data_IF_370010710699
#
_entry.id   IF_370010710699
#
_cell.length_a   1.000
_cell.length_b   1.000
_cell.length_c   1.000
_cell.angle_alpha   90.00
_cell.angle_beta   90.00
_cell.angle_gamma   90.00
#
_symmetry.space_group_name_H-M   'P 1'
#
loop_
_entity.id
_entity.type
_entity.pdbx_description
1 polymer ?
#
# COMPACT_ATOMS: atom_id res chain seq x y z
N UNK A 1 12.45 -2.90 -8.00
CA UNK A 1 13.82 -3.02 -8.21
C UNK A 1 13.87 -2.51 -6.79
N UNK A 2 14.15 -1.08 -6.91
CA UNK A 2 14.39 -0.59 -5.84
C UNK A 2 13.99 -0.61 -4.35
N UNK A 3 12.69 -1.31 -4.30
CA UNK A 3 12.08 -1.81 -2.62
C UNK A 3 13.32 -2.65 -2.61
N UNK A 4 13.44 -3.77 -3.35
CA UNK A 4 14.28 -4.74 -3.24
C UNK A 4 15.51 -4.68 -2.36
N UNK A 5 16.25 -3.87 -3.34
CA UNK A 5 17.27 -2.80 -2.92
C UNK A 5 17.25 -2.14 -1.59
N UNK A 6 16.73 -1.53 -1.30
CA UNK A 6 16.22 -0.66 -0.34
C UNK A 6 15.83 -1.87 1.18
N UNK A 7 15.43 -2.75 0.99
CA UNK A 7 15.33 -3.84 1.95
C UNK A 7 16.49 -4.42 2.82
N UNK A 8 17.56 -4.24 2.03
CA UNK A 8 19.15 -4.28 2.75
C UNK A 8 19.89 -3.30 3.71
N UNK A 9 19.09 -2.26 3.30
CA UNK A 9 19.34 -1.24 4.21
C UNK A 9 18.53 -0.87 5.56
N UNK A 10 17.14 -1.80 5.52
CA UNK A 10 16.21 -1.59 6.64
C UNK A 10 17.02 -2.36 7.94
N UNK A 11 17.10 -1.51 8.93
CA UNK A 11 17.88 -2.11 10.01
C UNK A 11 17.50 -1.10 11.36
N UNK A 12 17.33 -2.26 12.62
CA UNK A 12 17.26 -1.51 13.66
C UNK A 12 17.86 -0.54 13.96
N UNK A 13 17.41 1.03 14.63
CA UNK A 13 18.26 2.17 14.83
C UNK A 13 17.97 3.29 13.29
N UNK A 14 17.73 2.92 12.29
CA UNK A 14 17.58 3.86 11.05
C UNK A 14 16.56 4.30 11.41
N UNK A 15 15.86 5.74 11.26
CA UNK A 15 15.35 6.58 10.94
C UNK A 15 14.64 6.76 9.59
N UNK A 16 12.97 7.27 10.12
CA UNK A 16 12.02 6.93 9.47
C UNK A 16 12.69 7.96 8.25
N UNK A 17 13.32 8.91 8.04
CA UNK A 17 13.78 10.24 7.18
C UNK A 17 14.42 9.36 7.10
N UNK A 18 16.01 8.84 7.51
CA UNK A 18 17.26 8.39 6.39
C UNK A 18 16.78 7.21 5.69
N UNK A 19 15.68 6.58 5.59
CA UNK A 19 15.62 5.38 4.92
C UNK A 19 14.46 6.08 3.80
N UNK A 20 13.81 6.68 4.09
CA UNK A 20 12.84 7.49 3.16
C UNK A 20 13.86 8.30 2.08
N UNK A 21 14.41 9.09 2.61
CA UNK A 21 15.57 10.40 1.62
C UNK A 21 16.64 8.73 0.71
N UNK A 22 17.06 7.88 1.46
CA UNK A 22 17.87 6.83 0.95
C UNK A 22 17.08 6.18 -0.42
N UNK A 23 15.21 6.11 -0.03
CA UNK A 23 14.31 4.95 -0.99
C UNK A 23 14.11 6.37 -2.37
N UNK A 24 14.26 7.62 -2.02
CA UNK A 24 14.26 8.31 -3.28
C UNK A 24 15.39 8.33 -4.00
N UNK A 25 16.39 8.51 -3.40
CA UNK A 25 18.02 8.33 -4.15
C UNK A 25 17.79 7.12 -4.76
N UNK A 26 17.57 5.68 -4.44
CA UNK A 26 17.48 4.60 -5.38
C UNK A 26 16.94 4.39 -6.02
N UNK A 27 15.36 5.08 -6.39
CA UNK A 27 14.33 5.20 -7.22
C UNK A 27 15.14 5.78 -8.60
N UNK A 28 15.23 6.83 -7.88
CA UNK A 28 16.40 7.87 -9.12
C UNK A 28 17.00 7.35 -9.80
N UNK A 29 18.29 6.79 -9.29
CA UNK A 29 19.68 5.74 -9.66
C UNK A 29 18.90 4.96 -10.32
N UNK A 30 17.84 4.16 -9.99
CA UNK A 30 17.80 3.26 -10.66
C UNK A 30 15.82 3.82 -12.12
N UNK A 31 16.90 4.78 -12.31
CA UNK A 31 15.83 5.58 -13.49
C UNK A 31 14.46 6.60 -13.60
N UNK A 32 13.84 6.23 -12.29
CA UNK A 32 13.23 7.39 -12.30
C UNK A 32 13.04 8.82 -12.61
N UNK A 33 12.49 9.56 -13.30
CA UNK A 33 12.41 10.54 -13.58
C UNK A 33 12.05 12.04 -12.22
N UNK A 34 11.46 10.95 -11.35
CA UNK A 34 11.28 11.58 -9.76
C UNK A 34 10.25 10.65 -8.92
N UNK A 35 9.84 11.24 -7.86
CA UNK A 35 8.44 10.26 -6.86
C UNK A 35 7.36 11.02 -7.38
N UNK A 36 6.53 9.85 -7.60
CA UNK A 36 5.22 10.07 -7.78
C UNK A 36 4.73 11.02 -6.76
N UNK A 37 4.53 10.55 -5.45
CA UNK A 37 4.31 11.40 -4.64
C UNK A 37 5.77 11.71 -3.42
N UNK A 38 5.41 12.75 -1.90
CA UNK A 38 6.21 12.78 -1.03
C UNK A 38 6.20 10.57 -0.09
N UNK A 39 7.46 10.50 -0.37
CA UNK A 39 7.21 8.44 0.19
C UNK A 39 6.92 9.17 1.39
N UNK A 40 6.12 7.84 1.86
CA UNK A 40 5.84 7.57 3.19
C UNK A 40 6.60 6.68 3.51
N UNK A 41 7.05 5.94 4.94
CA UNK A 41 8.23 5.37 5.51
C UNK A 41 7.64 5.28 6.40
N UNK A 42 7.52 5.12 7.21
CA UNK A 42 6.67 4.70 8.70
C UNK A 42 7.25 3.52 9.77
N UNK A 43 6.93 3.41 11.20
CA UNK A 43 7.51 2.39 12.05
C UNK A 43 7.14 2.63 13.07
N UNK A 44 6.80 1.53 13.43
CA UNK A 44 6.43 0.95 15.04
C UNK A 44 4.92 1.71 15.31
N UNK A 45 4.72 2.66 16.18
CA UNK A 45 3.21 3.20 16.27
C UNK A 45 2.59 4.36 15.64
N UNK A 46 3.88 4.30 14.89
CA UNK A 46 3.56 5.93 13.35
C UNK A 46 2.94 4.86 12.48
N UNK A 47 3.29 3.97 12.40
CA UNK A 47 2.29 3.30 11.09
C UNK A 47 0.93 3.52 11.06
N UNK A 48 0.36 3.74 11.94
CA UNK A 48 -1.31 3.56 12.38
C UNK A 48 -1.33 4.95 11.80
N UNK A 49 -0.52 6.30 11.50
CA UNK A 49 -0.79 7.57 10.54
C UNK A 49 -0.88 6.96 8.87
N UNK A 50 -2.19 6.38 8.08
CA UNK A 50 -2.26 6.87 7.05
C UNK A 50 -1.53 7.58 6.23
N UNK A 51 -1.37 8.61 6.44
CA UNK A 51 -0.92 9.60 5.92
C UNK A 51 0.48 10.43 6.70
N UNK A 52 1.31 9.46 7.66
CA UNK A 52 2.24 10.08 8.43
C UNK A 52 3.59 10.69 7.60
N UNK A 53 4.10 11.52 8.01
CA UNK A 53 5.38 11.78 7.20
C UNK A 53 6.39 11.52 8.03
N UNK A 54 7.21 10.78 6.93
CA UNK A 54 8.64 10.44 7.89
C UNK A 54 9.85 11.66 8.90
N UNK A 55 10.00 10.79 10.06
CA UNK A 55 10.55 11.64 11.12
C UNK A 55 11.92 11.48 11.22
N UNK A 56 12.35 11.09 12.80
CA UNK A 56 13.65 11.24 13.49
C UNK A 56 13.17 9.60 14.21
N UNK A 57 11.71 9.17 13.93
CA UNK A 57 11.64 8.27 15.08
C UNK A 57 12.30 6.66 14.16
N UNK A 58 13.06 5.99 15.29
CA UNK A 58 13.84 4.98 15.44
C UNK A 58 13.22 3.70 15.11
N UNK A 59 13.25 3.22 13.55
CA UNK A 59 13.03 1.12 13.81
C UNK A 59 13.35 0.85 15.22
N UNK A 60 12.49 0.07 15.65
CA UNK A 60 13.19 -1.28 16.77
C UNK A 60 12.32 -2.53 16.63
N UNK A 61 12.89 -3.69 17.51
CA UNK A 61 12.70 -4.76 17.34
C UNK A 61 11.10 -5.14 17.40
N UNK A 62 10.63 -5.37 16.78
CA UNK A 62 9.14 -5.88 17.12
C UNK A 62 7.97 -4.75 16.10
N UNK A 63 8.63 -3.98 15.38
CA UNK A 63 7.97 -2.95 14.50
C UNK A 63 7.77 -3.80 13.34
N UNK A 64 6.19 -2.57 12.85
CA UNK A 64 5.79 -3.08 11.26
C UNK A 64 6.69 -1.86 10.58
N UNK A 65 7.10 -2.17 9.75
CA UNK A 65 7.66 -0.82 9.09
C UNK A 65 6.83 -0.58 7.35
N UNK A 66 5.73 0.75 7.44
CA UNK A 66 4.99 0.72 6.10
C UNK A 66 5.93 1.32 4.91
N UNK A 67 5.97 0.70 4.31
CA UNK A 67 6.36 1.82 2.65
C UNK A 67 5.37 1.93 1.87
N UNK A 68 5.25 3.10 1.14
CA UNK A 68 4.18 3.96 0.36
C UNK A 68 4.63 5.04 -0.64
N UNK A 69 5.10 4.25 -1.75
CA UNK A 69 6.20 5.17 -2.44
C UNK A 69 5.38 4.86 -4.19
N UNK A 70 6.15 5.41 -4.98
CA UNK A 70 5.91 5.64 -5.76
C UNK A 70 6.97 6.30 -6.99
N UNK A 71 6.98 5.96 -8.13
CA UNK A 71 8.37 6.76 -9.33
C UNK A 71 7.42 7.01 -10.28
N UNK A 72 8.03 8.29 -11.13
CA UNK A 72 7.65 9.00 -12.17
C UNK A 72 8.14 8.09 -13.26
N UNK A 73 7.75 7.11 -14.38
CA UNK A 73 9.03 6.94 -15.59
C UNK A 73 8.13 7.41 -16.52
N UNK A 74 8.67 7.99 -17.81
CA UNK A 74 7.55 8.42 -19.18
C UNK A 74 7.26 9.38 -18.95
N UNK A 75 6.32 10.14 -17.47
CA UNK A 75 5.33 10.86 -17.27
C UNK A 75 4.22 10.23 -16.69
N UNK A 76 4.97 8.83 -16.49
CA UNK A 76 3.72 8.06 -15.67
C UNK A 76 4.05 7.88 -14.38
N UNK A 77 3.17 7.79 -13.74
CA UNK A 77 3.14 7.56 -12.41
C UNK A 77 3.03 6.38 -11.69
N UNK A 78 3.92 5.58 -10.94
CA UNK A 78 3.37 4.31 -10.28
C UNK A 78 3.06 4.87 -8.57
N UNK A 79 2.17 3.51 -8.33
CA UNK A 79 2.01 3.51 -7.11
C UNK A 79 2.25 1.79 -5.87
N UNK A 80 2.95 2.00 -4.61
CA UNK A 80 2.75 0.57 -4.16
C UNK A 80 3.26 1.06 -2.83
N UNK A 81 2.61 0.00 -1.95
CA UNK A 81 2.53 -0.20 -0.22
C UNK A 81 2.83 -1.46 -0.06
N UNK A 82 3.88 -1.51 0.49
CA UNK A 82 4.29 -2.91 1.67
C UNK A 82 4.25 -2.51 3.27
N UNK A 83 4.34 -3.41 3.57
CA UNK A 83 4.29 -3.58 5.75
C UNK A 83 5.37 -4.23 5.60
N UNK A 84 6.35 -4.33 6.21
CA UNK A 84 6.86 -5.56 6.48
C UNK A 84 7.32 -5.64 7.85
N UNK A 85 7.96 -6.27 8.35
CA UNK A 85 8.23 -6.63 10.19
C UNK A 85 9.86 -7.20 10.07
N UNK A 86 9.96 -6.30 12.26
CA UNK A 86 11.26 -5.97 12.16
C UNK A 86 11.48 -7.27 13.23
N UNK A 87 12.23 -8.47 13.02
CA UNK A 87 12.69 -9.21 14.58
C UNK A 87 11.24 -9.93 14.78
N UNK A 88 10.98 -9.74 16.12
CA UNK A 88 10.46 -10.79 16.66
C UNK A 88 8.29 -9.88 17.46
N UNK A 89 7.88 -9.99 16.35
CA UNK A 89 6.48 -9.49 16.22
C UNK A 89 5.28 -10.37 17.07
N UNK A 90 4.42 -9.75 17.54
CA UNK A 90 3.04 -10.26 18.12
C UNK A 90 2.41 -11.24 17.34
N UNK A 91 1.80 -12.08 17.31
CA UNK A 91 0.40 -13.25 17.13
C UNK A 91 -0.80 -12.03 16.22
N UNK A 92 -0.66 -11.05 17.55
CA UNK A 92 -2.24 -9.83 16.89
C UNK A 92 -1.61 -9.57 15.56
N UNK A 93 -0.57 -8.91 15.47
CA UNK A 93 0.43 -8.72 14.39
C UNK A 93 0.35 -9.14 12.88
N UNK A 94 0.75 -10.50 13.21
CA UNK A 94 0.45 -11.59 12.26
C UNK A 94 -0.71 -11.54 11.77
N UNK A 95 -1.79 -12.02 12.55
CA UNK A 95 -3.27 -11.80 12.26
C UNK A 95 -3.88 -10.82 11.66
N UNK A 96 -3.72 -9.50 12.21
CA UNK A 96 -3.46 -8.61 11.48
C UNK A 96 -3.24 -8.09 9.94
N UNK A 97 -1.97 -8.58 9.49
CA UNK A 97 -1.46 -8.58 8.52
C UNK A 97 -1.94 -9.80 7.20
N UNK A 98 -2.14 -10.91 7.81
CA UNK A 98 -2.92 -11.62 7.24
C UNK A 98 -4.55 -11.22 6.93
N UNK A 99 -5.02 -11.04 7.48
CA UNK A 99 -5.97 -9.68 7.24
C UNK A 99 -6.71 -9.14 6.05
N UNK A 100 -5.42 -7.91 6.40
CA UNK A 100 -5.23 -7.30 5.36
C UNK A 100 -4.64 -7.64 3.99
N UNK A 101 -4.08 -8.78 4.03
CA UNK A 101 -3.92 -9.48 2.40
C UNK A 101 -5.26 -10.18 2.42
N UNK A 102 -6.10 -11.10 2.92
CA UNK A 102 -7.14 -11.63 2.57
C UNK A 102 -8.06 -10.37 1.69
N UNK A 103 -8.00 -9.09 2.54
CA UNK A 103 -9.26 -8.11 2.27
C UNK A 103 -8.33 -7.72 0.79
N UNK A 104 -7.22 -7.52 0.84
CA UNK A 104 -6.64 -6.58 -0.70
C UNK A 104 -6.50 -8.07 -1.57
N UNK A 105 -6.57 -9.03 -1.50
CA UNK A 105 -6.97 -10.60 -2.73
C UNK A 105 -8.47 -10.44 -3.01
N UNK A 106 -9.42 -9.90 -2.10
CA UNK A 106 -10.73 -9.89 -2.57
C UNK A 106 -11.45 -9.00 -2.86
N UNK A 107 -10.95 -7.42 -2.96
CA UNK A 107 -10.44 -6.18 -3.49
C UNK A 107 -10.16 -6.45 -5.27
N UNK A 108 -9.04 -6.94 -4.95
CA UNK A 108 -8.26 -7.64 -6.43
C UNK A 108 -9.30 -8.29 -7.02
N UNK A 109 -9.85 -9.77 -6.09
CA UNK A 109 -10.80 -10.96 -7.24
C UNK A 109 -11.88 -9.87 -7.92
N UNK A 110 -12.60 -9.19 -6.97
CA UNK A 110 -14.13 -8.40 -7.30
C UNK A 110 -13.46 -7.58 -8.92
N UNK A 111 -12.46 -7.06 -8.46
CA UNK A 111 -12.24 -5.81 -9.89
C UNK A 111 -12.10 -6.46 -11.02
N UNK A 112 -13.08 -6.12 -11.84
CA UNK A 112 -13.09 -6.27 -13.54
C UNK A 112 -14.08 -5.02 -13.91
N UNK A 113 -13.74 -4.97 -15.34
CA UNK A 113 -14.79 -4.02 -16.21
C UNK A 113 -15.84 -4.44 -15.97
N UNK A 114 -16.52 -2.91 -15.87
CA UNK A 114 -18.56 -2.73 -15.34
C UNK A 114 -18.61 -3.34 -14.34
N UNK A 115 -17.67 -3.38 -13.42
CA UNK A 115 -18.02 -3.59 -12.10
C UNK A 115 -18.02 -2.09 -11.26
N UNK A 116 -19.31 -1.96 -10.45
CA UNK A 116 -18.72 -0.27 -9.11
C UNK A 116 -18.11 -0.44 -8.56
N UNK A 117 -17.26 1.02 -8.23
CA UNK A 117 -16.30 0.93 -7.73
C UNK A 117 -16.63 0.88 -6.18
N UNK A 118 -17.77 0.86 -5.64
CA UNK A 118 -18.32 0.82 -4.11
C UNK A 118 -18.02 -0.85 -4.30
N UNK A 119 -18.76 -1.32 -4.66
CA UNK A 119 -18.86 -3.22 -4.90
C UNK A 119 -17.61 -3.43 -4.81
N UNK A 120 -16.66 -3.04 -5.55
CA UNK A 120 -15.00 -3.70 -4.94
C UNK A 120 -14.60 -3.00 -3.77
N UNK A 121 -15.33 -1.83 -3.38
CA UNK A 121 -14.60 -1.33 -1.76
C UNK A 121 -15.26 -2.56 -0.67
N UNK A 122 -16.44 -2.47 -1.27
CA UNK A 122 -16.91 -3.58 0.00
C UNK A 122 -16.72 -4.66 0.08
N UNK A 123 -16.21 -5.49 -0.84
CA UNK A 123 -15.22 -6.40 -1.31
C UNK A 123 -13.99 -6.82 -0.58
N UNK A 124 -13.49 -5.76 -0.28
CA UNK A 124 -12.42 -5.85 0.99
C UNK A 124 -12.54 -5.31 2.21
N UNK A 125 -13.73 -4.48 2.34
CA UNK A 125 -14.35 -3.84 3.73
C UNK A 125 -15.05 -5.28 4.23
N UNK A 126 -15.58 -5.99 3.77
CA UNK A 126 -16.44 -7.19 4.30
C UNK A 126 -15.47 -8.44 4.81
N UNK A 127 -14.45 -8.32 4.50
CA UNK A 127 -13.03 -9.05 5.20
C UNK A 127 -12.64 -8.68 6.25
N UNK A 128 -12.33 -7.08 6.19
CA UNK A 128 -11.71 -6.63 7.35
C UNK A 128 -12.33 -7.18 8.38
N UNK A 129 -14.10 -6.35 8.25
CA UNK A 129 -14.92 -6.60 8.92
C UNK A 129 -15.84 -7.74 9.62
N UNK A 130 -15.14 -9.09 8.97
CA UNK A 130 -15.38 -10.06 9.73
C UNK A 130 -14.91 -10.30 11.25
N UNK A 131 -13.76 -9.31 11.52
CA UNK A 131 -12.88 -9.40 12.76
C UNK A 131 -12.64 -8.17 13.44
N UNK A 132 -14.05 -7.22 12.77
CA UNK A 132 -14.43 -5.32 13.69
C UNK A 132 -13.36 -4.88 13.41
N UNK A 133 -12.69 -5.10 12.64
CA UNK A 133 -11.51 -4.58 11.80
C UNK A 133 -11.51 -3.40 10.88
N UNK A 134 -13.35 -3.60 9.95
CA UNK A 134 -13.34 -2.30 9.06
C UNK A 134 -13.67 -1.03 9.80
N UNK A 135 -13.73 -1.02 11.08
CA UNK A 135 -13.57 1.02 11.74
C UNK A 135 -12.41 1.30 11.53
N UNK A 136 -11.37 0.25 11.41
CA UNK A 136 -9.86 1.04 11.41
C UNK A 136 -9.68 0.79 10.05
N UNK A 137 -10.29 0.87 8.71
CA UNK A 137 -10.07 1.37 7.77
C UNK A 137 -10.99 2.76 7.17
N UNK A 138 -10.18 3.58 7.22
CA UNK A 138 -10.50 4.85 6.84
C UNK A 138 -10.21 5.67 5.66
N UNK A 139 -9.78 5.03 4.62
CA UNK A 139 -10.00 5.65 3.46
C UNK A 139 -10.39 4.74 2.39
N UNK A 140 -10.53 5.33 0.85
CA UNK A 140 -10.73 4.69 -0.46
C UNK A 140 -9.98 2.97 -0.64
N UNK A 141 -10.52 2.14 -0.63
CA UNK A 141 -9.92 1.01 -1.37
C UNK A 141 -8.48 0.93 -2.50
N UNK A 142 -9.24 2.28 -3.45
CA UNK A 142 -8.07 2.75 -4.42
C UNK A 142 -7.96 3.64 -5.41
N UNK A 143 -7.72 4.29 -6.28
CA UNK A 143 -8.26 5.33 -6.85
C UNK A 143 -7.27 4.87 -8.68
N UNK A 144 -7.80 5.53 -9.46
CA UNK A 144 -7.05 5.96 -10.90
C UNK A 144 -5.29 6.21 -10.73
N UNK A 145 -4.52 5.59 -11.62
CA UNK A 145 -3.45 6.22 -11.58
C UNK A 145 -2.99 6.41 -13.31
N UNK A 146 -2.07 7.18 -13.53
CA UNK A 146 -1.79 7.30 -14.85
C UNK A 146 -1.02 8.60 -15.09
N UNK A 147 -0.92 9.76 -16.01
CA UNK A 147 -0.40 10.71 -15.82
C UNK A 147 -0.83 11.83 -14.72
N UNK A 148 -1.10 11.82 -13.39
CA UNK A 148 -1.75 11.84 -12.43
C UNK A 148 -1.34 10.94 -11.55
N UNK A 149 -0.90 11.13 -10.27
CA UNK A 149 -1.27 10.26 -9.33
C UNK A 149 -2.35 9.73 -8.80
N UNK A 150 -3.20 10.68 -8.78
CA UNK A 150 -4.92 10.52 -8.47
C UNK A 150 -5.75 11.10 -9.86
N UNK A 151 -6.00 10.17 -10.54
CA UNK A 151 -6.99 10.38 -11.80
C UNK A 151 -8.13 9.56 -11.79
N UNK A 152 -9.28 10.62 -12.76
CA UNK A 152 -10.24 9.68 -12.76
C UNK A 152 -11.35 9.28 -11.52
N UNK A 153 -12.03 8.22 -11.26
CA UNK A 153 -12.79 7.20 -10.21
C UNK A 153 -11.89 7.00 -9.27
N UNK A 154 -12.52 6.84 -8.06
CA UNK A 154 -12.17 6.24 -6.56
C UNK A 154 -13.26 4.92 -6.27
N UNK A 155 -12.46 4.17 -5.86
CA UNK A 155 -13.11 2.85 -4.97
C UNK A 155 -13.31 2.79 -3.74
N UNK A 156 -14.50 3.82 -3.65
CA UNK A 156 -15.16 3.98 -1.79
C UNK A 156 -16.07 3.98 -2.16
N UNK A 157 -17.19 3.54 -0.66
CA UNK A 157 -18.44 3.17 -0.34
C UNK A 157 -19.63 4.52 -1.14
N UNK A 158 -19.20 5.62 -1.35
CA UNK A 158 -20.23 6.41 -2.00
C UNK A 158 -19.62 6.67 -3.54
N UNK A 159 -19.02 5.48 -4.22
CA UNK A 159 -18.38 5.93 -5.46
C UNK A 159 -20.06 5.43 -6.54
N UNK A 160 -20.17 5.78 -7.40
CA UNK A 160 -21.17 5.93 -8.49
C UNK A 160 -20.86 5.43 -9.86
N UNK A 161 -19.28 5.32 -9.82
CA UNK A 161 -18.06 4.79 -11.49
C UNK A 161 -18.22 3.54 -10.72
N UNK A 162 -17.99 3.23 -12.35
CA UNK A 162 -17.66 1.92 -12.58
C UNK A 162 -16.34 1.32 -13.19
N UNK A 163 -15.24 0.85 -13.20
CA UNK A 163 -14.38 0.68 -13.96
C UNK A 163 -14.56 -0.03 -15.15
N UNK A 164 -13.51 0.73 -15.72
CA UNK A 164 -13.58 0.38 -17.50
C UNK A 164 -11.92 -0.29 -17.71
N UNK A 165 -12.16 -1.17 -18.82
CA UNK A 165 -11.22 -1.48 -19.70
C UNK A 165 -10.45 -0.55 -20.30
N UNK A 166 -8.91 -0.99 -19.57
CA UNK A 166 -7.98 0.43 -20.06
C UNK A 166 -7.74 1.04 -18.69
N UNK A 167 -8.75 0.85 -17.74
CA UNK A 167 -8.35 1.53 -16.01
C UNK A 167 -7.26 1.26 -15.60
N UNK A 168 -5.72 1.63 -15.03
CA UNK A 168 -4.58 1.36 -14.27
C UNK A 168 -5.57 1.76 -12.60
N UNK A 169 -5.35 1.47 -11.99
CA UNK A 169 -6.23 1.64 -10.28
C UNK A 169 -4.93 0.45 -9.07
N UNK A 170 -5.08 1.70 -8.22
CA UNK A 170 -4.88 0.56 -7.02
C UNK A 170 -5.96 0.20 -6.53
N UNK A 171 -5.20 -0.72 -5.70
CA UNK A 171 -6.30 -2.02 -4.67
C UNK A 171 -5.49 -1.72 -3.36
N UNK A 172 -5.45 -1.25 -1.92
CA UNK A 172 -4.59 -0.63 -1.06
C UNK A 172 -5.75 -0.71 0.43
N UNK A 173 -6.17 -1.49 0.42
CA UNK A 173 -6.60 -1.98 1.82
C UNK A 173 -5.79 -1.84 2.72
N UNK A 174 -5.78 -1.17 3.98
CA UNK A 174 -5.21 -1.05 5.33
C UNK A 174 -5.98 -0.42 6.05
N UNK A 175 -5.54 -0.76 7.61
CA UNK A 175 -5.80 -0.82 8.78
C UNK A 175 -5.28 -0.10 10.06
N UNK A 176 -5.55 0.88 10.93
CA UNK A 176 -4.79 1.93 11.11
C UNK A 176 -5.29 2.11 12.60
N UNK A 177 -4.68 0.98 13.82
CA UNK A 177 -4.79 1.10 15.00
C UNK A 177 -4.13 1.74 16.02
N UNK A 178 -5.07 3.25 16.71
CA UNK A 178 -4.07 4.37 16.94
C UNK A 178 -3.36 3.63 18.35
N UNK A 179 -2.25 4.28 18.36
CA UNK A 179 -1.27 3.82 19.46
C UNK A 179 -0.37 2.80 19.24
N UNK A 180 -1.07 1.69 18.38
CA UNK A 180 -0.29 0.55 18.49
C UNK A 180 0.35 0.07 16.92
N UNK A 181 -0.38 -0.06 15.88
CA UNK A 181 0.03 0.08 14.32
C UNK A 181 -0.65 0.22 13.15
N UNK A 182 0.16 0.12 12.33
CA UNK A 182 -0.72 0.37 11.02
C UNK A 182 -0.54 -0.36 9.79
N UNK A 183 -1.28 -1.27 8.57
CA UNK A 183 -0.71 -2.06 7.87
C UNK A 183 -1.68 -1.76 6.32
N UNK A 184 -0.79 -1.55 5.78
CA UNK A 184 -1.50 -1.35 4.15
C UNK A 184 -0.70 -2.03 3.32
N UNK A 185 -1.62 -2.86 1.84
CA UNK A 185 -1.06 -3.80 1.10
C UNK A 185 -1.72 -3.24 0.05
N UNK A 186 -0.65 -2.85 -1.00
CA UNK A 186 -1.21 -2.42 -2.35
C UNK A 186 -0.32 -2.45 -3.70
N UNK A 187 -0.79 -2.98 -4.36
CA UNK A 187 -1.18 -3.04 -5.97
C UNK A 187 -1.47 -2.09 -6.93
N UNK A 188 -0.95 -1.87 -7.77
CA UNK A 188 -1.58 -1.41 -8.95
C UNK A 188 -2.22 -2.70 -9.94
N UNK A 189 -3.30 -2.32 -10.17
CA UNK A 189 -3.80 -3.11 -11.19
C UNK A 189 -4.05 -1.96 -12.67
N UNK A 190 -4.43 -2.92 -14.13
CA UNK A 190 -4.53 -2.80 -15.24
C UNK A 190 -5.98 -3.97 -15.53
N UNK A 191 -6.92 -3.05 -16.13
CA UNK A 191 -8.21 -3.42 -16.80
C UNK A 191 -8.09 -4.05 -17.69
N UNK A 192 -7.89 -5.23 -18.47
CA UNK A 192 -7.47 -5.88 -20.02
C UNK A 192 -9.08 -6.01 -20.01
N UNK A 193 -9.38 -6.44 -21.83
CA UNK A 193 -10.77 -7.00 -22.06
C UNK A 193 -10.85 -8.63 -21.53
N UNK A 194 -9.73 -9.08 -21.05
CA UNK A 194 -10.18 -10.43 -20.56
C UNK A 194 -9.39 -10.44 -19.10
N UNK A 195 -9.47 -9.61 -18.32
CA UNK A 195 -9.90 -9.53 -17.12
C UNK A 195 -8.63 -8.87 -16.19
N UNK A 196 -7.94 -8.72 -15.00
CA UNK A 196 -7.01 -8.01 -14.75
C UNK A 196 -5.50 -8.51 -14.53
N UNK A 197 -4.77 -7.52 -14.62
CA UNK A 197 -3.11 -7.47 -14.81
C UNK A 197 -2.63 -6.83 -13.39
N UNK A 198 -1.89 -7.57 -12.96
CA UNK A 198 -1.41 -7.31 -11.70
C UNK A 198 0.02 -6.25 -12.08
N UNK A 199 0.12 -5.09 -12.30
CA UNK A 199 1.68 -4.54 -12.45
C UNK A 199 2.54 -4.48 -11.36
N UNK A 200 2.00 -4.22 -10.05
CA UNK A 200 2.79 -4.70 -8.90
C UNK A 200 3.22 -6.22 -8.79
N UNK A 201 4.72 -6.45 -9.26
CA UNK A 201 5.28 -7.92 -9.31
C UNK A 201 5.84 -8.23 -7.58
N UNK A 202 6.67 -7.24 -6.90
CA UNK A 202 6.93 -8.00 -5.84
C UNK A 202 5.79 -8.82 -4.69
N UNK A 203 6.61 -9.56 -3.71
CA UNK A 203 5.56 -10.06 -2.93
C UNK A 203 5.08 -9.86 -1.94
N UNK A 204 3.75 -10.27 -1.56
CA UNK A 204 2.82 -9.80 -0.68
C UNK A 204 2.88 -10.70 0.61
N UNK A 205 3.61 -11.53 0.73
CA UNK A 205 3.81 -12.44 1.89
C UNK A 205 4.65 -11.37 3.07
N UNK A 206 4.53 -11.27 4.33
CA UNK A 206 4.77 -10.46 5.36
C UNK A 206 6.27 -11.29 5.16
N UNK A 207 7.16 -10.29 5.04
CA UNK A 207 8.63 -10.10 5.11
C UNK A 207 9.09 -9.78 6.60
N UNK A 208 9.59 -10.62 7.21
CA UNK A 208 10.42 -10.13 8.65
C UNK A 208 12.13 -10.07 8.11
N UNK A 209 12.65 -9.18 8.77
CA UNK A 209 14.19 -8.70 8.67
C UNK A 209 14.72 -8.97 9.83
#
# INVERSE_FOLDING_TARGET
KSFLELLNEVKIGKTEKELAALFDYIMARNGSEGVSFDTILLTGTHTSMPHGVPSDKKIKDGDFVLFDFGATYQGYHSDMTRTIAIGNITDEMKEAYDLVLKAQLAGIKALKAGEKCADVYQAAYDVLNEKDMGKYFRHSLGHGVGLDIHEGYNASPKSNDKFEVGNVTSIEPGIYIPDKFGIRIEDLLYISPRGRENLSKVTKKLIIL
#
